data_IF_014557052500
#
_entry.id   IF_014557052500
#
_cell.length_a   1.000
_cell.length_b   1.000
_cell.length_c   1.000
_cell.angle_alpha   90.00
_cell.angle_beta   90.00
_cell.angle_gamma   90.00
#
_symmetry.space_group_name_H-M   'P 1'
#
loop_
_entity.id
_entity.type
_entity.pdbx_description
1 polymer ?
#
# COMPACT_ATOMS: atom_id res chain seq x y z
N UNK A 1 52.88 -2.04 18.15
CA UNK A 1 52.46 -2.98 19.11
C UNK A 1 50.59 -3.11 18.41
N UNK A 2 50.26 -4.43 17.96
CA UNK A 2 48.95 -4.53 17.26
C UNK A 2 48.46 -5.27 18.40
N UNK A 3 47.16 -4.41 19.11
CA UNK A 3 46.40 -5.39 20.04
C UNK A 3 45.06 -5.53 19.37
N UNK A 4 45.29 -7.25 19.46
CA UNK A 4 44.34 -8.21 18.68
C UNK A 4 42.72 -8.11 19.91
N UNK A 5 42.11 -7.62 19.06
CA UNK A 5 40.44 -7.43 20.12
C UNK A 5 39.68 -9.04 19.46
N UNK A 6 40.07 -9.95 20.35
CA UNK A 6 39.20 -10.97 20.57
C UNK A 6 37.48 -10.99 20.83
N UNK A 7 36.86 -11.34 20.18
CA UNK A 7 35.57 -11.47 19.77
C UNK A 7 35.43 -12.70 20.70
N UNK A 8 34.60 -12.70 21.68
CA UNK A 8 33.71 -14.16 22.41
C UNK A 8 32.67 -14.04 21.88
N UNK A 9 32.15 -15.13 21.57
CA UNK A 9 31.09 -15.30 20.88
C UNK A 9 30.19 -16.13 22.34
N UNK A 10 29.22 -16.01 22.99
CA UNK A 10 28.93 -16.09 24.26
C UNK A 10 27.58 -16.86 23.59
N UNK A 11 27.58 -18.58 23.24
CA UNK A 11 26.56 -19.40 23.03
C UNK A 11 25.53 -19.12 23.79
N UNK A 12 24.01 -18.39 24.19
CA UNK A 12 23.02 -18.51 25.05
C UNK A 12 21.90 -19.72 24.65
N UNK A 13 22.27 -20.82 25.18
CA UNK A 13 21.17 -21.46 25.21
C UNK A 13 19.66 -20.93 25.68
N UNK A 14 19.11 -20.82 24.62
CA UNK A 14 17.67 -20.09 25.24
C UNK A 14 16.87 -21.82 25.20
N UNK A 15 16.22 -21.99 26.33
CA UNK A 15 15.20 -22.82 26.82
C UNK A 15 13.80 -22.45 26.38
N UNK A 16 13.08 -23.33 25.47
CA UNK A 16 12.13 -22.64 24.35
C UNK A 16 10.82 -23.06 25.56
N UNK A 17 10.02 -21.54 25.75
CA UNK A 17 9.06 -21.53 26.22
C UNK A 17 8.28 -20.75 25.10
N UNK A 18 6.84 -21.06 24.63
CA UNK A 18 6.30 -20.99 23.45
C UNK A 18 5.64 -19.87 23.71
N UNK A 19 6.48 -18.43 23.27
CA UNK A 19 5.81 -17.50 23.57
C UNK A 19 6.04 -17.13 21.79
N UNK A 20 5.06 -15.91 21.41
CA UNK A 20 4.99 -15.90 20.03
C UNK A 20 6.46 -15.33 19.10
N UNK A 21 6.90 -15.72 18.55
CA UNK A 21 8.11 -15.36 17.83
C UNK A 21 7.60 -13.89 17.37
N UNK A 22 8.26 -13.09 17.37
CA UNK A 22 8.62 -12.00 16.83
C UNK A 22 9.40 -12.58 15.17
N UNK A 23 8.43 -12.50 14.81
CA UNK A 23 9.55 -12.75 13.38
C UNK A 23 9.65 -11.93 12.94
N UNK A 24 11.39 -11.82 12.45
CA UNK A 24 12.06 -10.91 12.03
C UNK A 24 11.47 -10.02 10.81
N UNK A 25 11.07 -8.90 10.34
CA UNK A 25 10.39 -8.13 9.71
C UNK A 25 11.55 -8.76 8.41
N UNK A 26 11.05 -9.21 7.13
CA UNK A 26 11.20 -9.53 6.04
C UNK A 26 10.79 -9.35 4.71
N UNK A 27 11.37 -7.77 3.91
CA UNK A 27 10.93 -7.35 2.88
C UNK A 27 11.26 -8.10 1.69
N UNK A 28 9.78 -8.46 0.70
CA UNK A 28 9.75 -8.91 -0.51
C UNK A 28 11.19 -9.05 -1.65
N UNK A 29 11.28 -7.81 -1.52
CA UNK A 29 12.44 -7.18 -2.38
C UNK A 29 13.63 -6.59 -1.58
N UNK A 30 14.78 -6.34 -1.99
CA UNK A 30 15.80 -5.18 -1.79
C UNK A 30 15.24 -3.94 -2.67
N UNK A 31 15.78 -3.23 -2.20
CA UNK A 31 14.94 -1.52 -2.89
C UNK A 31 15.92 -1.41 -4.11
N UNK A 32 16.84 -1.75 -4.42
CA UNK A 32 17.56 -1.81 -5.95
C UNK A 32 16.88 -2.59 -6.47
N UNK A 33 15.88 -3.77 -6.57
CA UNK A 33 14.55 -4.24 -7.21
C UNK A 33 13.58 -3.67 -7.64
N UNK A 34 13.36 -3.08 -6.91
CA UNK A 34 12.24 -2.14 -7.23
C UNK A 34 11.99 -0.83 -7.92
N UNK A 35 11.25 -0.47 -8.79
CA UNK A 35 11.38 0.42 -9.74
C UNK A 35 11.85 2.25 -8.51
N UNK A 36 12.33 2.72 -9.23
CA UNK A 36 13.34 4.08 -8.84
C UNK A 36 12.16 4.99 -9.41
N UNK A 37 11.44 5.37 -8.05
CA UNK A 37 10.41 6.64 -8.08
C UNK A 37 10.51 7.58 -8.87
N UNK A 38 12.06 8.35 -8.71
CA UNK A 38 12.54 9.02 -8.92
C UNK A 38 12.37 9.64 -10.41
N UNK A 39 12.56 8.36 -11.46
CA UNK A 39 12.61 8.51 -12.53
C UNK A 39 11.30 8.68 -12.92
N UNK A 40 10.08 7.75 -12.14
CA UNK A 40 8.89 7.29 -13.22
C UNK A 40 7.97 8.73 -12.71
N UNK A 41 8.00 9.23 -11.32
CA UNK A 41 7.07 10.01 -10.59
C UNK A 41 7.24 11.60 -11.55
N UNK A 42 6.34 12.37 -11.45
CA UNK A 42 6.45 13.77 -12.14
C UNK A 42 6.78 14.56 -10.70
N UNK A 43 7.41 15.60 -11.19
CA UNK A 43 7.87 16.58 -10.54
C UNK A 43 6.71 17.18 -9.01
N UNK A 44 7.08 17.41 -8.29
CA UNK A 44 6.42 18.46 -7.26
C UNK A 44 5.82 19.77 -8.41
N UNK A 45 4.57 20.15 -7.55
CA UNK A 45 4.64 21.80 -8.55
C UNK A 45 5.67 22.35 -7.74
N UNK A 46 6.55 23.38 -8.69
CA UNK A 46 6.78 24.65 -7.74
C UNK A 46 6.18 26.02 -7.50
N UNK A 47 6.25 26.25 -6.40
CA UNK A 47 5.60 27.10 -5.43
C UNK A 47 4.98 28.82 -6.43
N UNK A 48 5.94 28.68 -7.72
CA UNK A 48 5.51 29.67 -8.60
C UNK A 48 4.46 29.64 -9.59
N UNK A 49 4.26 28.12 -9.68
CA UNK A 49 3.75 27.49 -10.90
C UNK A 49 2.12 27.47 -10.51
N UNK A 50 0.93 27.62 -11.91
CA UNK A 50 0.04 27.89 -11.59
C UNK A 50 -0.68 26.10 -11.42
N UNK A 51 0.17 25.09 -11.67
CA UNK A 51 -0.46 24.04 -10.79
C UNK A 51 -0.54 23.64 -9.45
N UNK A 52 0.42 24.27 -8.52
CA UNK A 52 0.45 24.95 -6.97
C UNK A 52 -0.73 24.88 -6.87
N UNK A 53 -1.46 26.22 -7.35
CA UNK A 53 -3.00 26.52 -6.90
C UNK A 53 -4.16 25.54 -6.56
N UNK A 54 -3.80 24.29 -7.10
CA UNK A 54 -5.27 23.16 -6.73
C UNK A 54 -3.91 22.75 -4.77
N UNK A 55 -2.69 22.90 -4.44
CA UNK A 55 -2.00 22.71 -3.75
C UNK A 55 -2.68 23.92 -2.13
N UNK A 56 -2.77 24.85 -2.69
CA UNK A 56 -3.35 26.19 -2.21
C UNK A 56 -5.10 26.29 -1.53
N UNK A 57 -5.95 25.61 -2.67
CA UNK A 57 -7.01 25.31 -2.40
C UNK A 57 -7.42 23.99 -1.34
N UNK A 58 -6.14 23.49 -1.72
CA UNK A 58 -6.62 21.69 -0.64
C UNK A 58 -6.08 22.15 0.65
N UNK A 59 -5.14 22.86 0.81
CA UNK A 59 -4.59 23.30 2.23
C UNK A 59 -5.52 24.39 2.90
N UNK A 60 -6.65 25.48 2.20
CA UNK A 60 -7.80 26.04 2.38
C UNK A 60 -8.50 24.78 3.08
N UNK A 61 -9.02 24.05 2.37
CA UNK A 61 -10.12 22.68 1.93
C UNK A 61 -9.73 22.27 3.77
N UNK A 62 -8.41 21.61 4.04
CA UNK A 62 -8.10 21.23 5.34
C UNK A 62 -7.74 21.92 6.12
N UNK A 63 -7.53 23.24 6.15
CA UNK A 63 -8.11 24.51 7.50
C UNK A 63 -9.39 24.34 7.79
N UNK A 64 -10.59 24.28 6.44
CA UNK A 64 -11.97 24.19 6.98
C UNK A 64 -12.47 22.83 7.70
N UNK A 65 -11.73 21.79 7.80
CA UNK A 65 -12.20 20.84 7.42
C UNK A 65 -11.61 20.39 9.95
N UNK A 66 -10.59 21.28 9.46
CA UNK A 66 -9.99 21.13 11.46
C UNK A 66 -11.37 21.84 12.14
N UNK A 67 -12.20 22.27 11.53
CA UNK A 67 -13.53 22.97 12.31
C UNK A 67 -14.78 22.12 12.39
N UNK A 68 -14.71 20.67 12.19
CA UNK A 68 -15.04 19.71 12.28
C UNK A 68 -14.42 18.62 13.59
N UNK A 69 -15.06 18.50 14.47
CA UNK A 69 -14.25 17.83 15.56
C UNK A 69 -13.65 16.36 15.61
N UNK A 70 -14.83 15.89 15.36
CA UNK A 70 -14.32 14.61 14.74
C UNK A 70 -13.83 14.35 13.65
N UNK A 71 -13.74 14.79 13.03
CA UNK A 71 -12.68 15.21 11.80
C UNK A 71 -11.39 15.35 11.69
N UNK A 72 -10.88 16.41 12.94
CA UNK A 72 -9.99 16.98 13.02
C UNK A 72 -9.03 15.52 14.00
N UNK A 73 -10.30 15.26 14.86
CA UNK A 73 -9.35 13.86 15.93
C UNK A 73 -9.21 12.66 15.33
N UNK A 74 -9.62 12.17 13.89
CA UNK A 74 -9.18 11.19 13.29
C UNK A 74 -8.16 11.85 12.42
N UNK A 75 -8.03 13.18 11.84
CA UNK A 75 -6.84 13.20 11.45
C UNK A 75 -5.72 13.06 12.15
N UNK A 76 -5.93 13.35 13.10
CA UNK A 76 -4.81 13.76 14.29
C UNK A 76 -4.56 12.00 14.65
N UNK A 77 -5.56 11.11 14.46
CA UNK A 77 -5.16 9.58 14.70
C UNK A 77 -4.33 9.22 13.82
N UNK A 78 -4.86 9.45 12.80
CA UNK A 78 -3.84 9.03 11.11
C UNK A 78 -2.64 9.99 11.18
N UNK A 79 -1.94 10.53 11.91
CA UNK A 79 -0.66 10.71 12.25
C UNK A 79 0.36 9.42 12.99
N UNK A 80 -0.72 8.61 14.11
CA UNK A 80 0.57 7.86 14.98
C UNK A 80 0.22 6.54 13.55
N UNK A 81 1.70 6.10 13.68
CA UNK A 81 2.46 5.14 13.18
C UNK A 81 3.61 4.61 13.18
N UNK A 82 4.09 5.21 14.62
CA UNK A 82 5.21 4.12 15.44
C UNK A 82 5.01 2.94 15.64
N UNK A 83 2.92 2.73 16.22
CA UNK A 83 2.80 1.64 16.66
C UNK A 83 1.83 1.32 15.16
N UNK A 84 2.48 -0.11 14.55
CA UNK A 84 1.60 -0.58 13.63
C UNK A 84 -0.08 -1.24 13.95
N UNK A 85 0.19 -1.21 15.04
CA UNK A 85 -1.22 -2.03 15.79
C UNK A 85 -1.97 -0.98 15.49
N UNK A 86 -1.67 -0.19 16.45
CA UNK A 86 -2.56 1.34 16.02
C UNK A 86 -3.12 1.59 14.87
N UNK A 87 -1.28 1.59 14.17
CA UNK A 87 -2.22 1.81 12.28
C UNK A 87 -2.68 1.04 11.71
N UNK A 88 -2.54 -0.03 11.99
CA UNK A 88 -3.84 -1.20 10.79
C UNK A 88 -5.08 -1.10 11.53
N UNK A 89 -4.85 -0.58 12.83
CA UNK A 89 -6.22 -0.73 13.69
C UNK A 89 -7.34 0.20 13.02
N UNK A 90 -6.87 1.13 12.57
CA UNK A 90 -7.22 2.50 11.83
C UNK A 90 -8.22 2.06 10.99
N UNK A 91 -7.74 0.68 10.14
CA UNK A 91 -8.61 0.26 8.98
C UNK A 91 -9.78 -1.01 9.52
N UNK A 92 -9.69 -0.85 10.89
CA UNK A 92 -10.61 -2.21 11.52
C UNK A 92 -12.14 -2.21 10.90
N UNK A 93 -12.51 -0.99 11.41
CA UNK A 93 -14.21 -0.90 10.99
C UNK A 93 -14.16 -0.75 9.31
N UNK A 94 -13.58 -0.61 8.21
CA UNK A 94 -13.51 -1.25 7.24
C UNK A 94 -13.08 -2.71 6.40
N UNK A 95 -12.39 -2.96 7.12
CA UNK A 95 -11.92 -4.21 6.68
C UNK A 95 -12.55 -5.58 7.34
N UNK A 96 -13.35 -5.10 8.45
CA UNK A 96 -14.16 -5.61 9.09
C UNK A 96 -13.94 -6.79 10.39
N UNK A 97 -12.49 -6.45 10.41
CA UNK A 97 -11.77 -7.66 11.51
C UNK A 97 -10.53 -6.39 12.32
N UNK A 98 -10.06 -6.57 13.44
CA UNK A 98 -9.10 -6.18 14.19
C UNK A 98 -7.63 -7.05 13.15
N UNK A 99 -6.89 -5.97 13.26
CA UNK A 99 -5.74 -6.81 12.65
C UNK A 99 -4.22 -6.55 13.98
N UNK A 100 -4.28 -7.73 14.44
CA UNK A 100 -3.21 -7.56 15.69
C UNK A 100 -2.21 -8.82 15.38
N UNK A 101 -0.85 -8.79 15.77
CA UNK A 101 -0.13 -10.54 15.70
C UNK A 101 -0.52 -11.41 16.46
N UNK A 102 -1.15 -11.06 17.66
CA UNK A 102 -2.11 -12.14 18.06
C UNK A 102 -3.45 -12.96 16.91
N UNK A 103 -3.86 -12.36 16.67
CA UNK A 103 -5.46 -12.37 16.30
C UNK A 103 -5.37 -12.87 14.64
N UNK A 104 -4.89 -12.21 14.22
CA UNK A 104 -4.34 -12.36 12.34
C UNK A 104 -3.06 -12.29 12.32
N UNK A 105 -2.13 -13.26 12.55
CA UNK A 105 -0.57 -13.09 12.28
C UNK A 105 -0.50 -13.37 11.26
N UNK A 106 -1.20 -13.88 9.98
CA UNK A 106 -0.57 -13.89 8.86
C UNK A 106 -0.45 -12.52 7.39
N UNK A 107 -1.88 -11.98 8.26
CA UNK A 107 -2.72 -10.68 7.76
C UNK A 107 -1.20 -9.89 7.49
N UNK A 108 -1.42 -9.43 9.08
CA UNK A 108 -0.14 -9.02 10.21
C UNK A 108 1.00 -9.02 9.26
N UNK A 109 1.84 -10.10 9.66
CA UNK A 109 2.77 -10.39 8.69
C UNK A 109 2.98 -9.52 6.88
N UNK A 110 1.99 -9.85 6.31
CA UNK A 110 1.86 -9.63 5.00
C UNK A 110 1.98 -8.18 4.67
N UNK A 111 1.26 -7.16 5.83
CA UNK A 111 1.33 -5.61 5.70
C UNK A 111 2.19 -5.10 6.44
N UNK A 112 3.14 -6.21 7.51
CA UNK A 112 4.45 -5.71 8.03
C UNK A 112 5.36 -5.81 6.97
N UNK A 113 5.59 -7.03 5.81
CA UNK A 113 6.94 -7.15 5.10
C UNK A 113 6.43 -6.40 4.08
N UNK A 114 5.28 -6.31 3.68
CA UNK A 114 4.75 -5.26 1.94
C UNK A 114 5.05 -3.78 2.43
N UNK A 115 4.80 -2.61 3.87
CA UNK A 115 5.74 -1.49 3.84
C UNK A 115 7.24 -1.59 3.83
N UNK A 116 7.36 -2.75 4.78
CA UNK A 116 8.97 -2.80 4.93
C UNK A 116 9.99 -2.53 3.78
N UNK A 117 9.63 -3.36 1.97
CA UNK A 117 9.59 -3.46 1.27
C UNK A 117 9.53 -1.87 0.06
N UNK A 118 8.06 -1.89 0.57
CA UNK A 118 7.32 -0.30 -0.62
C UNK A 118 7.87 0.73 0.18
N UNK A 119 8.35 1.18 1.49
CA UNK A 119 7.99 2.74 2.15
C UNK A 119 9.96 2.89 2.12
N UNK A 120 10.67 2.32 2.05
CA UNK A 120 11.80 2.80 1.10
C UNK A 120 11.75 3.47 -0.25
N UNK A 121 11.03 2.79 -0.85
CA UNK A 121 10.90 3.77 -2.26
C UNK A 121 10.94 5.63 -2.24
N UNK A 122 10.36 5.64 -1.23
CA UNK A 122 9.83 7.15 -1.37
C UNK A 122 11.42 8.09 -0.73
N UNK A 123 12.51 7.56 -0.43
CA UNK A 123 13.12 8.30 0.08
C UNK A 123 14.26 8.89 -0.51
N UNK A 124 14.56 8.70 -1.78
CA UNK A 124 15.00 9.37 -2.74
C UNK A 124 14.49 10.71 -3.30
N UNK A 125 13.11 10.36 -3.52
CA UNK A 125 12.08 11.74 -4.04
C UNK A 125 12.70 12.67 -2.95
N UNK A 126 12.20 12.28 -1.72
CA UNK A 126 12.24 13.29 -0.31
C UNK A 126 13.43 13.90 -0.50
N UNK A 127 14.90 13.54 -0.48
CA UNK A 127 15.76 13.81 0.06
C UNK A 127 16.22 14.74 -1.31
N UNK A 128 15.80 14.19 -2.71
CA UNK A 128 15.89 14.58 -3.96
C UNK A 128 15.09 16.32 -4.34
N UNK A 129 13.99 16.00 -3.92
CA UNK A 129 13.14 17.56 -3.96
C UNK A 129 13.31 18.83 -2.80
N UNK A 130 13.31 17.63 -1.88
CA UNK A 130 13.62 18.65 -0.62
C UNK A 130 12.41 19.64 -0.39
N UNK A 131 11.15 18.98 -0.40
CA UNK A 131 10.27 20.32 -0.70
C UNK A 131 9.42 20.47 0.57
N UNK A 132 9.58 22.02 1.12
CA UNK A 132 8.72 22.30 2.20
C UNK A 132 7.56 21.95 2.39
N UNK A 133 7.01 21.79 3.37
CA UNK A 133 5.92 21.43 4.34
C UNK A 133 5.18 22.62 3.99
N UNK A 134 3.40 22.27 4.11
CA UNK A 134 2.55 23.60 4.37
C UNK A 134 2.73 24.35 5.90
N UNK A 135 2.76 23.41 6.67
CA UNK A 135 2.96 24.03 8.23
C UNK A 135 4.02 24.88 8.30
N UNK A 136 5.23 24.56 7.62
CA UNK A 136 6.74 24.87 7.55
C UNK A 136 6.88 26.51 6.36
N UNK A 137 5.78 26.31 5.63
CA UNK A 137 5.63 27.39 4.27
C UNK A 137 5.22 28.56 5.10
N UNK A 138 3.67 28.41 5.73
CA UNK A 138 2.66 29.36 6.13
C UNK A 138 3.21 29.64 7.64
N UNK A 139 4.26 28.78 8.77
CA UNK A 139 4.43 29.21 9.99
C UNK A 139 3.25 29.02 10.62
N UNK A 140 2.83 27.97 10.74
CA UNK A 140 1.44 27.48 11.23
C UNK A 140 1.59 26.25 12.20
N UNK A 141 0.92 26.56 12.90
CA UNK A 141 1.14 25.30 14.09
C UNK A 141 -0.15 24.08 13.42
N UNK A 142 0.69 22.74 13.75
CA UNK A 142 -0.02 21.56 13.19
C UNK A 142 -1.04 21.43 14.33
N UNK A 143 -2.17 20.38 14.09
CA UNK A 143 -3.03 19.36 15.22
C UNK A 143 -2.52 18.71 15.55
N UNK A 144 -1.44 17.91 15.05
CA UNK A 144 -0.65 17.08 15.28
C UNK A 144 0.64 16.63 16.30
N UNK A 145 1.04 16.11 16.93
CA UNK A 145 2.35 16.59 17.45
C UNK A 145 3.35 15.93 16.56
N UNK A 146 3.06 15.64 15.75
CA UNK A 146 4.54 15.12 14.66
C UNK A 146 5.74 16.71 14.02
N UNK A 147 5.17 17.56 14.36
CA UNK A 147 5.63 19.03 13.92
C UNK A 147 7.01 19.22 14.21
N UNK A 148 7.45 18.57 15.04
CA UNK A 148 9.22 18.11 15.24
C UNK A 148 10.29 17.72 14.72
N UNK A 149 9.58 16.28 14.20
CA UNK A 149 9.78 15.57 13.71
C UNK A 149 9.75 15.68 12.10
N UNK A 150 8.66 16.13 11.70
CA UNK A 150 8.61 16.69 10.11
C UNK A 150 9.45 17.85 9.67
N UNK A 151 9.85 18.53 10.52
CA UNK A 151 10.56 19.80 10.15
C UNK A 151 11.82 19.70 9.65
N UNK A 152 12.28 20.62 8.22
CA UNK A 152 13.01 20.12 7.69
C UNK A 152 13.24 18.96 6.67
N UNK A 153 12.36 17.68 7.03
CA UNK A 153 12.03 16.60 6.35
C UNK A 153 11.36 16.87 5.14
N UNK A 154 11.71 16.36 3.77
CA UNK A 154 10.67 17.06 2.52
C UNK A 154 9.81 15.94 2.49
N UNK A 155 8.96 16.78 1.81
CA UNK A 155 7.35 16.67 1.98
C UNK A 155 7.45 15.48 0.79
N UNK A 156 7.95 15.57 -0.24
CA UNK A 156 7.19 14.59 -0.94
C UNK A 156 8.27 13.72 -1.71
N UNK A 157 6.96 12.43 -2.15
CA UNK A 157 6.03 12.27 -1.67
C UNK A 157 5.87 12.01 0.02
N UNK A 158 4.79 12.13 0.35
CA UNK A 158 4.10 12.03 2.10
C UNK A 158 4.08 10.39 2.00
N UNK A 159 4.86 10.20 3.36
CA UNK A 159 5.07 8.74 3.51
C UNK A 159 4.10 8.09 4.40
N UNK A 160 3.25 8.92 5.03
CA UNK A 160 1.80 8.19 5.66
C UNK A 160 1.34 7.86 4.70
N UNK A 161 0.92 8.43 3.56
CA UNK A 161 -0.25 8.12 2.65
C UNK A 161 -0.07 6.84 1.42
N UNK A 162 1.75 6.91 1.17
CA UNK A 162 2.09 5.65 0.77
C UNK A 162 1.57 4.70 1.41
N UNK A 163 1.90 4.57 2.85
CA UNK A 163 1.63 3.47 3.84
C UNK A 163 0.13 3.21 4.15
N UNK A 164 -0.62 4.40 3.96
CA UNK A 164 -1.79 3.95 4.10
C UNK A 164 -2.86 3.57 2.59
N UNK A 165 -2.62 3.82 1.73
CA UNK A 165 -2.79 3.42 0.75
C UNK A 165 -2.13 2.14 0.17
N UNK A 166 -0.86 2.07 0.24
CA UNK A 166 -0.76 0.68 0.15
C UNK A 166 -1.12 -0.38 1.15
N UNK A 167 -1.61 -0.18 2.31
CA UNK A 167 -2.21 -0.89 3.56
C UNK A 167 -3.93 -0.92 2.38
N UNK A 168 -4.05 0.00 2.05
CA UNK A 168 -6.00 -0.25 1.78
C UNK A 168 -5.58 -1.10 0.50
N UNK A 169 -4.63 -1.12 -0.49
CA UNK A 169 -4.52 -2.31 -1.78
C UNK A 169 -4.24 -3.51 -1.27
N UNK A 170 -3.74 -3.67 -0.21
CA UNK A 170 -3.52 -4.51 0.53
C UNK A 170 -4.65 -5.80 0.96
N UNK A 171 -5.69 -4.83 1.67
CA UNK A 171 -6.37 -5.32 2.27
C UNK A 171 -7.99 -5.33 1.51
N UNK A 172 -7.82 -4.51 0.17
CA UNK A 172 -9.11 -5.04 -1.10
C UNK A 172 -8.25 -5.97 -1.15
N UNK A 173 -7.64 -6.65 -2.06
CA UNK A 173 -6.70 -7.77 -2.43
C UNK A 173 -7.49 -8.63 -1.24
N UNK A 174 -7.17 -8.87 0.15
CA UNK A 174 -7.64 -10.07 0.62
C UNK A 174 -8.86 -9.94 1.13
N UNK A 175 -10.04 -8.54 1.35
CA UNK A 175 -11.75 -8.32 1.30
C UNK A 175 -11.81 -8.07 0.00
N UNK A 176 -11.89 -8.40 -1.09
CA UNK A 176 -12.10 -7.79 -2.72
C UNK A 176 -13.83 -7.66 -2.27
N UNK A 177 -14.82 -7.84 -1.21
CA UNK A 177 -15.98 -7.68 -1.00
C UNK A 177 -16.54 -6.62 -0.11
N UNK A 178 -15.41 -6.40 0.36
CA UNK A 178 -15.03 -4.71 1.39
C UNK A 178 -14.07 -4.01 1.04
N UNK A 179 -14.32 -4.04 -0.66
CA UNK A 179 -13.18 -2.53 -1.53
C UNK A 179 -13.88 -1.46 -0.99
N UNK A 180 -14.73 -1.41 -1.26
CA UNK A 180 -15.45 0.35 -1.51
C UNK A 180 -14.93 0.74 -0.07
N UNK A 181 -15.43 0.22 1.40
CA UNK A 181 -14.88 0.58 2.54
C UNK A 181 -13.78 1.36 2.67
N UNK A 182 -12.73 -0.19 2.72
CA UNK A 182 -11.35 0.12 2.50
C UNK A 182 -10.61 1.22 1.83
N UNK A 183 -11.29 1.22 0.57
CA UNK A 183 -10.52 2.50 -0.02
C UNK A 183 -11.13 3.91 0.14
N UNK A 184 -12.48 3.97 0.16
CA UNK A 184 -12.92 5.04 1.50
C UNK A 184 -12.06 5.49 2.62
N UNK A 185 -12.17 4.47 3.46
CA UNK A 185 -10.84 4.45 4.19
C UNK A 185 -9.53 5.10 4.04
N UNK A 186 -8.64 4.52 3.41
CA UNK A 186 -7.67 4.76 2.43
C UNK A 186 -7.39 6.13 2.07
N UNK A 187 -8.80 6.66 1.18
CA UNK A 187 -8.64 8.00 0.85
C UNK A 187 -8.93 9.10 1.69
N UNK A 188 -9.39 8.69 2.77
CA UNK A 188 -9.53 9.53 4.06
C UNK A 188 -8.57 9.86 5.28
N UNK A 189 -7.69 8.18 4.96
CA UNK A 189 -6.62 8.82 5.79
C UNK A 189 -5.17 9.67 5.14
N UNK A 190 -5.30 9.10 3.88
CA UNK A 190 -4.60 9.98 2.73
C UNK A 190 -4.92 11.73 2.89
N UNK A 191 -6.08 11.82 2.89
CA UNK A 191 -6.76 13.46 3.13
C UNK A 191 -6.16 14.16 4.55
N UNK A 192 -6.37 13.24 5.61
CA UNK A 192 -5.75 13.56 7.07
C UNK A 192 -4.32 14.15 6.85
N UNK A 193 -3.85 13.88 6.11
CA UNK A 193 -2.06 14.16 5.95
C UNK A 193 -2.46 16.19 5.41
N UNK A 194 -3.22 16.31 4.55
CA UNK A 194 -3.81 17.47 3.86
C UNK A 194 -4.23 18.59 5.54
N UNK A 195 -5.06 17.56 5.79
CA UNK A 195 -5.87 18.26 6.99
C UNK A 195 -4.96 18.78 8.10
N UNK A 196 -3.86 18.05 8.72
CA UNK A 196 -3.05 18.16 9.63
C UNK A 196 -2.34 19.21 9.31
N UNK A 197 -1.76 19.29 7.91
CA UNK A 197 -1.31 20.34 7.09
C UNK A 197 0.49 20.17 7.28
N UNK A 198 0.58 18.92 7.13
CA UNK A 198 1.90 18.03 6.91
C UNK A 198 2.36 17.84 5.51
N UNK A 199 1.42 17.71 4.38
CA UNK A 199 1.41 17.41 3.21
C UNK A 199 0.85 18.69 1.93
N UNK A 200 1.02 18.64 1.40
CA UNK A 200 0.35 19.35 0.19
C UNK A 200 -0.74 18.53 -0.73
N UNK A 201 -1.59 18.15 -1.28
CA UNK A 201 -2.43 17.44 -2.24
C UNK A 201 -1.68 16.81 -2.99
N UNK A 202 -0.72 17.48 -3.68
CA UNK A 202 -0.16 17.02 -4.87
C UNK A 202 1.15 15.83 -4.04
N UNK A 203 1.34 15.94 -2.98
CA UNK A 203 2.34 15.57 -2.15
C UNK A 203 1.51 13.24 -2.01
N UNK A 204 0.21 13.75 -1.58
CA UNK A 204 -0.75 12.83 -1.41
C UNK A 204 -0.73 11.84 -2.69
N UNK A 205 -1.26 12.36 -3.50
CA UNK A 205 -1.68 12.41 -5.06
C UNK A 205 0.01 10.99 -5.64
N UNK A 206 0.79 11.78 -5.26
CA UNK A 206 1.84 11.38 -6.03
C UNK A 206 2.42 9.78 -5.03
N UNK A 207 2.01 10.05 -3.85
CA UNK A 207 1.59 8.80 -2.77
C UNK A 207 1.08 7.82 -3.08
N UNK A 208 -0.43 8.23 -3.49
CA UNK A 208 -1.25 6.77 -4.13
C UNK A 208 -0.63 6.35 -5.22
N UNK A 209 -0.04 7.04 -6.48
CA UNK A 209 0.61 6.62 -7.48
C UNK A 209 1.76 5.59 -7.13
N UNK A 210 2.79 6.36 -5.86
CA UNK A 210 4.12 5.41 -5.50
C UNK A 210 3.39 4.27 -5.01
N UNK A 211 2.56 4.40 -4.05
CA UNK A 211 2.22 2.95 -3.45
C UNK A 211 1.40 1.92 -4.08
N UNK A 212 0.53 2.35 -5.38
CA UNK A 212 0.39 1.51 -6.10
C UNK A 212 1.34 0.68 -7.11
N UNK A 213 2.40 1.43 -7.53
CA UNK A 213 3.81 1.03 -8.52
C UNK A 213 4.41 -0.17 -7.70
N UNK A 214 4.52 0.39 -6.35
CA UNK A 214 5.25 -0.69 -5.21
C UNK A 214 4.50 -2.30 -4.92
N UNK A 215 2.79 -1.89 -4.84
CA UNK A 215 1.91 -3.17 -5.26
C UNK A 215 2.01 -3.86 -6.10
N UNK A 216 2.01 -2.86 -7.21
CA UNK A 216 2.46 -4.01 -8.52
C UNK A 216 3.93 -4.58 -8.60
N UNK A 217 4.53 -4.23 -8.12
CA UNK A 217 5.89 -4.71 -7.96
C UNK A 217 5.73 -6.28 -7.00
N UNK A 218 5.31 -6.28 -5.82
CA UNK A 218 4.54 -7.05 -5.03
C UNK A 218 4.34 -8.35 -5.50
N UNK A 219 3.59 -8.02 -6.58
CA UNK A 219 3.07 -9.20 -7.66
C UNK A 219 4.21 -10.21 -8.37
N UNK A 220 5.61 -9.31 -8.47
CA UNK A 220 5.89 -10.30 -9.21
C UNK A 220 6.95 -11.10 -7.99
N UNK A 221 6.54 -11.01 -6.58
CA UNK A 221 7.36 -11.78 -5.62
C UNK A 221 6.84 -13.42 -4.86
N UNK A 222 7.04 -14.67 -5.59
CA UNK A 222 6.49 -15.51 -4.91
C UNK A 222 6.08 -15.49 -3.46
N UNK A 223 7.06 -15.06 -2.61
CA UNK A 223 6.63 -14.95 -1.55
C UNK A 223 5.72 -14.17 -1.06
N UNK A 224 5.43 -13.05 -1.91
CA UNK A 224 4.36 -11.95 -1.56
C UNK A 224 3.26 -12.44 -1.82
N UNK A 225 3.19 -13.56 -3.00
CA UNK A 225 1.96 -14.22 -3.44
C UNK A 225 1.39 -15.69 -2.10
N UNK A 226 2.44 -16.29 -1.88
CA UNK A 226 2.09 -17.51 -0.89
C UNK A 226 1.50 -16.55 0.14
N UNK A 227 1.99 -15.59 1.08
CA UNK A 227 1.81 -14.72 1.89
C UNK A 227 0.41 -14.09 2.17
N UNK A 228 0.23 -13.89 0.68
CA UNK A 228 -1.25 -13.22 0.21
C UNK A 228 -2.27 -14.31 0.15
N UNK A 229 -2.10 -15.66 -0.30
CA UNK A 229 -2.94 -16.31 0.30
C UNK A 229 -3.19 -17.00 1.46
N UNK A 230 -1.96 -16.94 2.29
CA UNK A 230 -2.13 -17.37 4.16
C UNK A 230 -3.06 -16.49 4.11
N UNK A 231 -3.09 -14.88 4.28
CA UNK A 231 -3.76 -13.87 4.72
C UNK A 231 -5.30 -13.85 4.54
N UNK A 232 -5.36 -14.34 2.89
CA UNK A 232 -7.07 -14.77 2.60
C UNK A 232 -7.60 -15.78 3.42
N UNK A 233 -6.25 -16.75 3.63
CA UNK A 233 -7.60 -17.89 4.00
C UNK A 233 -7.52 -18.05 5.70
N UNK A 234 -7.02 -17.38 6.16
CA UNK A 234 -7.02 -16.53 7.50
C UNK A 234 -7.66 -15.29 7.54
N UNK A 235 -8.33 -14.56 6.67
CA UNK A 235 -9.94 -13.64 6.66
C UNK A 235 -10.91 -14.64 6.81
N UNK A 236 -10.96 -15.40 5.84
CA UNK A 236 -12.05 -16.28 5.09
C UNK A 236 -12.64 -16.98 6.52
N UNK A 237 -11.70 -17.50 7.30
CA UNK A 237 -11.40 -18.17 8.31
C UNK A 237 -12.19 -17.37 9.50
N UNK A 238 -11.82 -16.38 9.68
CA UNK A 238 -11.85 -15.26 10.81
C UNK A 238 -13.47 -14.96 10.49
N UNK A 239 -13.77 -14.63 9.71
CA UNK A 239 -14.95 -14.15 9.03
C UNK A 239 -15.97 -15.50 8.49
N UNK A 240 -15.61 -16.68 8.79
CA UNK A 240 -16.74 -17.77 8.53
C UNK A 240 -17.17 -17.80 6.71
N UNK A 241 -16.49 -16.91 6.11
CA UNK A 241 -16.39 -17.28 4.43
C UNK A 241 -15.74 -18.51 4.17
N UNK A 242 -16.86 -18.95 2.80
CA UNK A 242 -15.74 -20.14 1.86
C UNK A 242 -15.03 -19.63 1.00
N UNK A 243 -13.51 -20.53 1.74
CA UNK A 243 -12.72 -19.75 0.76
C UNK A 243 -12.93 -20.35 -0.86
N UNK A 244 -13.65 -19.54 -2.12
CA UNK A 244 -13.56 -19.87 -3.03
C UNK A 244 -12.30 -20.02 -3.78
N UNK A 245 -11.09 -20.28 -3.36
CA UNK A 245 -10.20 -20.36 -4.26
C UNK A 245 -9.96 -21.62 -5.30
N UNK A 246 -10.52 -22.82 -4.97
CA UNK A 246 -10.18 -23.82 -5.73
C UNK A 246 -11.07 -23.64 -6.69
N UNK A 247 -12.17 -22.94 -6.65
CA UNK A 247 -13.36 -22.72 -7.81
C UNK A 247 -12.23 -21.92 -8.76
N UNK A 248 -11.96 -20.93 -8.86
CA UNK A 248 -11.17 -19.98 -9.82
C UNK A 248 -9.90 -20.67 -10.55
N UNK A 249 -9.42 -21.53 -9.97
CA UNK A 249 -8.08 -22.12 -10.54
C UNK A 249 -9.13 -23.52 -11.55
N UNK A 250 -10.32 -23.98 -11.08
CA UNK A 250 -10.92 -24.72 -12.07
C UNK A 250 -11.50 -24.52 -12.78
N UNK A 251 -12.16 -23.43 -13.24
CA UNK A 251 -12.83 -22.52 -14.03
C UNK A 251 -11.35 -21.93 -15.00
N UNK A 252 -10.55 -22.11 -14.35
CA UNK A 252 -9.50 -21.24 -15.65
C UNK A 252 -8.52 -22.92 -16.56
N UNK A 253 -8.96 -23.95 -15.63
CA UNK A 253 -8.65 -25.17 -16.15
C UNK A 253 -9.96 -25.50 -17.26
N UNK A 254 -10.60 -24.97 -17.67
CA UNK A 254 -11.57 -25.61 -18.01
C UNK A 254 -11.35 -25.07 -19.56
N UNK A 255 -10.52 -25.69 -20.78
CA UNK A 255 -10.80 -25.45 -22.25
C UNK A 255 -11.96 -24.67 -22.23
N UNK A 256 -12.49 -22.98 -22.29
CA UNK A 256 -13.35 -22.58 -22.87
C UNK A 256 -13.11 -22.63 -24.49
N UNK A 257 -13.66 -23.84 -24.83
CA UNK A 257 -13.66 -23.70 -26.75
C UNK A 257 -14.60 -22.55 -27.09
N UNK A 258 -13.98 -21.29 -27.40
CA UNK A 258 -14.61 -20.20 -27.89
C UNK A 258 -14.00 -20.16 -29.13
N UNK A 259 -14.74 -20.01 -29.96
CA UNK A 259 -14.23 -19.47 -31.43
C UNK A 259 -14.57 -18.90 -31.81
N UNK A 260 -13.29 -17.69 -32.31
CA UNK A 260 -13.51 -16.14 -33.05
C UNK A 260 -13.51 -16.07 -34.07
N UNK A 261 -14.24 -14.90 -34.58
CA UNK A 261 -13.68 -14.78 -36.22
C UNK A 261 -12.20 -13.55 -36.09
N UNK A 262 -12.11 -13.24 -37.34
CA UNK A 262 -10.68 -12.59 -37.50
C UNK A 262 -11.19 -11.03 -36.97
N UNK A 263 -12.01 -10.53 -36.82
CA UNK A 263 -13.04 -9.57 -36.35
C UNK A 263 -13.34 -9.38 -34.77
N UNK A 264 -12.98 -10.16 -34.51
CA UNK A 264 -12.81 -10.64 -32.99
C UNK A 264 -13.80 -11.17 -32.20
N UNK A 265 -15.03 -11.32 -33.40
CA UNK A 265 -16.37 -12.11 -32.82
C UNK A 265 -16.67 -13.04 -32.58
N UNK A 266 -17.68 -13.56 -31.61
CA UNK A 266 -17.80 -14.83 -30.82
C UNK A 266 -18.65 -15.02 -32.05
N UNK A 267 -18.18 -16.76 -32.43
CA UNK A 267 -18.79 -17.35 -33.46
C UNK A 267 -19.22 -18.97 -33.08
N UNK A 268 -19.96 -19.50 -33.54
CA UNK A 268 -20.45 -20.97 -33.57
C UNK A 268 -20.11 -21.72 -34.77
N UNK A 269 -19.60 -23.18 -34.39
CA UNK A 269 -18.72 -23.75 -35.77
C UNK A 269 -18.94 -24.12 -36.53
N UNK A 270 -20.46 -23.64 -36.78
CA UNK A 270 -21.05 -23.64 -37.76
C UNK A 270 -20.89 -22.81 -39.01
N UNK A 271 -20.33 -21.82 -39.43
CA UNK A 271 -19.92 -20.30 -39.83
C UNK A 271 -18.64 -20.23 -40.59
N UNK A 272 -18.61 -20.35 -42.04
CA UNK A 272 -17.49 -20.16 -43.32
C UNK A 272 -16.88 -19.23 -42.68
N UNK A 273 -15.44 -19.30 -42.83
CA UNK A 273 -14.60 -17.93 -42.84
C UNK A 273 -13.28 -18.68 -42.08
N UNK A 274 -12.52 -17.69 -41.58
CA UNK A 274 -11.00 -17.93 -40.71
C UNK A 274 -11.77 -17.79 -39.40
N UNK A 275 -11.30 -18.83 -38.61
CA UNK A 275 -11.37 -19.31 -37.20
C UNK A 275 -9.84 -18.53 -36.25
N UNK A 276 -9.80 -18.73 -35.09
CA UNK A 276 -8.99 -18.97 -34.30
C UNK A 276 -9.19 -19.72 -32.84
N UNK A 277 -8.60 -21.14 -32.36
CA UNK A 277 -9.15 -21.41 -31.73
C UNK A 277 -7.40 -21.95 -31.12
N UNK A 278 -7.29 -21.64 -29.37
CA UNK A 278 -6.19 -22.02 -29.06
C UNK A 278 -5.20 -21.58 -29.76
N UNK A 279 -5.43 -20.18 -29.55
CA UNK A 279 -4.09 -19.61 -30.68
C UNK A 279 -3.52 -19.89 -32.26
N UNK A 280 -4.25 -20.95 -32.76
CA UNK A 280 -4.03 -21.22 -34.30
C UNK A 280 -5.63 -20.77 -34.97
N UNK A 281 -4.79 -20.30 -36.11
CA UNK A 281 -5.65 -20.03 -36.89
C UNK A 281 -6.06 -21.32 -38.11
N UNK A 282 -7.53 -21.67 -38.64
CA UNK A 282 -8.26 -22.27 -39.18
C UNK A 282 -8.92 -21.70 -40.07
N UNK A 283 -9.01 -22.74 -41.60
CA UNK A 283 -10.35 -21.86 -42.32
C UNK A 283 -11.30 -23.28 -42.37
N UNK A 284 -12.83 -23.07 -42.16
CA UNK A 284 -13.88 -24.00 -42.17
C UNK A 284 -14.42 -24.01 -43.52
N UNK A 285 -14.21 -25.15 -44.25
CA UNK A 285 -14.84 -24.96 -45.76
C UNK A 285 -16.37 -24.87 -45.76
#
# INVERSE_FOLDING_TARGET
MKKYFILAVAAIIATTTAGAQDEAVQPYFELNELPELLEIMPEPPAFDSPEFANDIVRYCWGKQQRMDPERVALAIADAEWDDLTKFFGQYAEAFGLTITPEDTPEIYTLLVNSLATTDPMRKKCKAFYGRQRPFERYDEAMPSHEEDDLRGEGSYPSGHSLRGWGVALLLAQIAPERANEIFKRGWDYCNSRVIVGAHWQSDVDASRTAASIGFCALQGSPAFIEQMKKAQEEYAVKTGQTVLVEEVAAAAQAPTQYIFRVDGTRTTEQTRGIKVQDGRKYATQ
#
